data_IF_309734177308
#
_entry.id   IF_309734177308
#
_cell.length_a   1.000
_cell.length_b   1.000
_cell.length_c   1.000
_cell.angle_alpha   90.00
_cell.angle_beta   90.00
_cell.angle_gamma   90.00
#
_symmetry.space_group_name_H-M   'P 1'
#
loop_
_entity.id
_entity.type
_entity.pdbx_description
1 polymer ?
#
# COMPACT_ATOMS: atom_id res chain seq x y z
N UNK A 1 -1.18 13.29 36.82
CA UNK A 1 -1.47 14.68 35.83
C UNK A 1 -1.50 14.44 34.61
N UNK A 2 -2.77 14.58 34.24
CA UNK A 2 -3.03 14.18 32.82
C UNK A 2 -2.99 15.64 32.21
N UNK A 3 -2.25 15.71 30.82
CA UNK A 3 -2.03 16.34 29.87
C UNK A 3 -3.37 16.24 29.00
N UNK A 4 -4.18 16.80 29.09
CA UNK A 4 -4.85 16.94 27.94
C UNK A 4 -3.98 17.28 26.45
N UNK A 5 -4.10 16.23 25.96
CA UNK A 5 -3.22 16.84 24.19
C UNK A 5 -4.20 16.78 24.10
N UNK A 6 -4.33 18.82 23.34
CA UNK A 6 -4.60 19.77 22.89
C UNK A 6 -3.77 19.16 21.49
N UNK A 7 -4.72 18.78 20.72
CA UNK A 7 -4.48 18.96 18.87
C UNK A 7 -4.22 20.01 18.58
N UNK A 8 -2.31 20.50 18.30
CA UNK A 8 -2.04 21.44 18.00
C UNK A 8 -2.71 22.26 16.34
N UNK A 9 -2.63 22.93 16.07
CA UNK A 9 -3.15 23.90 14.75
C UNK A 9 -2.27 22.65 13.89
N UNK A 10 -0.75 22.75 14.22
CA UNK A 10 -0.09 21.90 13.44
C UNK A 10 -0.84 20.70 12.94
N UNK A 11 -0.82 20.03 13.77
CA UNK A 11 -1.17 18.41 13.88
C UNK A 11 -2.88 18.25 13.20
N UNK A 12 -3.61 19.42 13.44
CA UNK A 12 -4.95 19.21 12.81
C UNK A 12 -4.37 19.37 11.47
N UNK A 13 -3.55 20.80 10.93
CA UNK A 13 -3.44 21.25 9.77
C UNK A 13 -2.58 19.58 8.66
N UNK A 14 -2.01 18.98 9.41
CA UNK A 14 -0.96 18.10 9.00
C UNK A 14 -2.57 16.99 8.24
N UNK A 15 -3.32 16.84 9.89
CA UNK A 15 -4.37 15.70 9.58
C UNK A 15 -5.22 15.55 8.08
N UNK A 16 -5.17 17.49 8.12
CA UNK A 16 -6.23 17.80 7.30
C UNK A 16 -5.67 17.94 5.62
N UNK A 17 -4.26 18.07 5.67
CA UNK A 17 -3.31 17.91 4.25
C UNK A 17 -3.35 16.43 3.67
N UNK A 18 -3.53 15.49 4.67
CA UNK A 18 -3.16 14.04 4.42
C UNK A 18 -4.88 13.64 4.44
N UNK A 19 -5.92 14.24 4.56
CA UNK A 19 -7.36 13.63 4.01
C UNK A 19 -7.77 14.23 3.02
N UNK A 20 -7.42 15.41 3.11
CA UNK A 20 -7.77 16.19 1.45
C UNK A 20 -6.90 15.73 0.52
N UNK A 21 -5.72 15.43 0.18
CA UNK A 21 -4.70 14.66 -0.15
C UNK A 21 -4.84 13.30 -0.57
N UNK A 22 -5.49 12.46 0.90
CA UNK A 22 -6.11 11.43 0.31
C UNK A 22 -7.35 11.28 -0.84
N UNK A 23 -7.95 12.36 -0.42
CA UNK A 23 -9.28 12.27 -1.20
C UNK A 23 -9.10 12.91 -3.05
N UNK A 24 -8.02 13.55 -2.86
CA UNK A 24 -7.64 13.79 -4.32
C UNK A 24 -6.79 12.59 -5.13
N UNK A 25 -5.94 11.95 -4.35
CA UNK A 25 -5.57 10.93 -4.59
C UNK A 25 -6.80 9.55 -5.39
N UNK A 26 -7.69 9.55 -4.46
CA UNK A 26 -8.59 8.60 -4.66
C UNK A 26 -9.32 9.02 -6.07
N UNK A 27 -9.81 10.44 -5.66
CA UNK A 27 -10.24 11.06 -6.97
C UNK A 27 -9.78 10.80 -8.30
N UNK A 28 -8.45 10.84 -8.26
CA UNK A 28 -7.62 11.42 -9.60
C UNK A 28 -7.40 10.04 -9.90
N UNK A 29 -7.23 8.91 -9.20
CA UNK A 29 -7.13 7.46 -9.59
C UNK A 29 -8.71 7.02 -10.61
N UNK A 30 -9.65 7.04 -9.83
CA UNK A 30 -11.21 7.10 -9.97
C UNK A 30 -11.37 7.85 -11.80
N UNK A 31 -10.62 8.91 -11.71
CA UNK A 31 -11.04 9.71 -12.83
C UNK A 31 -9.74 8.83 -14.06
N UNK A 32 -8.75 8.72 -13.56
CA UNK A 32 -7.97 7.74 -14.64
C UNK A 32 -8.27 6.53 -14.84
N UNK A 33 -8.90 5.72 -14.15
CA UNK A 33 -9.86 4.44 -14.70
C UNK A 33 -11.11 4.68 -15.50
N UNK A 34 -11.37 6.20 -15.57
CA UNK A 34 -13.05 5.61 -16.33
C UNK A 34 -12.48 6.56 -17.99
N UNK A 35 -11.10 7.27 -17.86
CA UNK A 35 -10.85 7.39 -18.98
C UNK A 35 -9.75 6.83 -20.01
N UNK A 36 -9.46 5.51 -20.18
CA UNK A 36 -8.97 4.37 -21.21
C UNK A 36 -8.04 5.11 -22.15
N UNK A 37 -8.60 6.07 -22.85
CA UNK A 37 -8.65 5.99 -24.26
C UNK A 37 -7.68 7.29 -24.91
N UNK A 38 -7.01 8.01 -23.67
CA UNK A 38 -6.67 9.29 -24.21
C UNK A 38 -4.75 9.23 -23.51
N UNK A 39 -4.66 7.45 -23.34
CA UNK A 39 -3.43 6.72 -22.89
C UNK A 39 -1.59 7.45 -23.02
N UNK A 40 -1.80 7.87 -24.27
CA UNK A 40 -0.49 7.72 -25.21
C UNK A 40 0.00 9.26 -24.59
N UNK A 41 -0.45 9.93 -23.67
CA UNK A 41 0.62 11.17 -23.01
C UNK A 41 0.64 11.41 -21.30
N UNK A 42 2.01 11.09 -21.61
CA UNK A 42 2.69 11.47 -20.05
C UNK A 42 2.10 12.73 -18.93
N UNK A 43 1.57 13.39 -19.41
CA UNK A 43 1.01 14.79 -18.70
C UNK A 43 -0.52 14.78 -18.69
N UNK A 44 -0.91 13.29 -18.76
CA UNK A 44 -2.74 13.66 -18.54
C UNK A 44 -2.69 14.10 -16.98
N UNK A 45 -3.66 14.91 -16.89
CA UNK A 45 -4.36 15.86 -15.75
C UNK A 45 -4.67 14.66 -14.77
N UNK A 46 -5.19 13.60 -14.44
CA UNK A 46 -5.55 13.35 -13.99
C UNK A 46 -4.42 12.45 -13.03
N UNK A 47 -3.25 12.18 -14.02
CA UNK A 47 -2.07 11.58 -13.04
C UNK A 47 -1.21 12.40 -12.53
N UNK A 48 -1.19 13.92 -12.88
CA UNK A 48 -0.98 15.04 -12.39
C UNK A 48 -1.43 15.09 -11.12
N UNK A 49 -3.16 15.54 -11.29
CA UNK A 49 -3.66 15.32 -9.97
C UNK A 49 -3.16 14.16 -8.62
N UNK A 50 -3.20 12.76 -8.80
CA UNK A 50 -1.90 12.06 -7.72
C UNK A 50 -0.93 12.77 -7.57
N UNK A 51 -0.23 12.71 -8.34
CA UNK A 51 1.12 13.33 -7.64
C UNK A 51 1.37 14.23 -6.78
N UNK A 52 0.27 15.65 -7.34
CA UNK A 52 0.12 16.78 -6.77
C UNK A 52 -0.73 16.93 -5.55
N UNK A 53 -1.13 15.48 -5.24
CA UNK A 53 -2.19 15.00 -3.77
C UNK A 53 -1.42 14.06 -3.48
N UNK A 54 -0.46 13.44 -3.75
CA UNK A 54 0.66 12.82 -3.03
C UNK A 54 1.94 13.47 -2.19
N UNK A 55 2.07 14.63 -3.29
CA UNK A 55 2.70 15.59 -2.23
C UNK A 55 2.18 16.55 -0.95
N UNK A 56 1.06 16.85 -1.66
CA UNK A 56 0.16 17.60 -0.01
C UNK A 56 0.00 16.45 1.08
N UNK A 57 -0.33 15.38 0.59
CA UNK A 57 0.06 14.07 2.03
C UNK A 57 1.25 13.86 2.38
N UNK A 58 2.37 13.70 1.59
CA UNK A 58 4.15 13.94 1.63
C UNK A 58 4.46 15.20 2.82
N UNK A 59 3.48 16.33 2.46
CA UNK A 59 3.78 17.54 3.20
C UNK A 59 2.90 17.39 4.25
N UNK A 60 1.76 17.22 4.69
CA UNK A 60 1.09 16.79 6.30
C UNK A 60 2.01 15.72 6.47
N UNK A 61 2.94 14.37 6.33
CA UNK A 61 3.60 13.69 6.73
C UNK A 61 4.87 14.16 7.29
N UNK A 62 5.44 15.21 6.61
CA UNK A 62 6.38 16.00 6.76
C UNK A 62 5.76 16.93 8.10
N UNK A 63 5.17 17.32 8.33
CA UNK A 63 4.36 18.52 8.98
C UNK A 63 4.43 17.63 10.33
N UNK A 64 3.64 16.46 10.53
CA UNK A 64 3.94 15.41 11.61
C UNK A 64 5.03 14.83 11.94
N UNK A 65 5.99 15.23 11.09
CA UNK A 65 7.66 14.56 11.45
C UNK A 65 8.50 15.51 11.95
N UNK A 66 8.04 17.27 11.88
CA UNK A 66 8.54 18.28 12.63
C UNK A 66 8.04 18.04 14.14
N UNK A 67 6.68 17.80 13.99
CA UNK A 67 5.97 18.07 15.52
C UNK A 67 6.22 16.53 16.57
N UNK A 68 7.14 16.01 16.19
CA UNK A 68 7.65 15.00 16.82
C UNK A 68 7.17 13.30 16.96
N UNK A 69 6.04 13.56 15.77
CA UNK A 69 5.45 12.13 15.69
C UNK A 69 6.07 11.31 13.94
N UNK A 70 6.83 10.73 14.27
CA UNK A 70 7.81 9.82 13.48
C UNK A 70 6.95 8.93 12.97
N UNK A 71 6.89 8.16 14.04
CA UNK A 71 6.30 6.74 13.34
C UNK A 71 5.26 7.00 12.78
N UNK A 72 3.83 8.09 12.82
CA UNK A 72 3.08 8.03 12.35
C UNK A 72 2.62 8.67 10.92
N UNK A 73 4.05 9.63 11.13
CA UNK A 73 4.82 10.72 9.85
C UNK A 73 4.92 9.43 8.86
N UNK A 74 5.40 8.54 8.97
CA UNK A 74 6.30 7.47 8.07
C UNK A 74 4.89 6.35 7.53
N UNK A 75 3.81 6.25 8.18
CA UNK A 75 2.37 5.95 8.28
C UNK A 75 1.83 6.53 7.19
N UNK A 76 1.58 7.37 7.30
CA UNK A 76 1.03 8.61 6.26
C UNK A 76 2.00 8.65 5.22
N UNK A 77 3.40 9.28 5.04
CA UNK A 77 4.15 9.29 3.97
C UNK A 77 3.54 8.05 3.28
N UNK A 78 3.76 6.60 3.66
CA UNK A 78 3.39 5.25 2.88
C UNK A 78 2.23 5.57 1.81
N UNK A 79 0.98 6.13 2.65
CA UNK A 79 -0.37 6.74 1.32
C UNK A 79 0.04 7.32 0.47
N UNK A 80 1.12 8.09 0.45
CA UNK A 80 1.58 8.98 -0.67
C UNK A 80 2.15 8.15 -1.86
N UNK A 81 3.54 7.39 -1.01
CA UNK A 81 3.84 6.82 -2.06
C UNK A 81 3.08 5.04 -2.58
N UNK A 82 2.25 4.66 -1.99
CA UNK A 82 1.92 3.23 -2.66
C UNK A 82 1.04 3.81 -3.59
N UNK A 83 0.09 4.62 -4.26
CA UNK A 83 -0.50 5.36 -4.76
C UNK A 83 0.14 5.34 -6.46
N UNK A 84 1.76 6.19 -5.82
CA UNK A 84 2.39 6.19 -6.69
C UNK A 84 3.10 5.73 -7.29
N UNK A 85 3.57 4.73 -6.47
CA UNK A 85 4.27 2.77 -7.12
C UNK A 85 3.45 2.18 -8.17
N UNK A 86 1.83 2.35 -7.37
CA UNK A 86 1.05 1.71 -8.40
C UNK A 86 0.77 2.15 -9.41
N UNK A 87 0.94 3.53 -9.73
CA UNK A 87 0.81 3.76 -11.12
C UNK A 87 1.93 4.40 -12.18
N UNK A 88 2.88 4.56 -11.33
CA UNK A 88 4.13 4.19 -11.96
C UNK A 88 4.19 4.05 -13.46
N UNK A 89 4.03 2.59 -13.41
CA UNK A 89 4.28 1.73 -14.61
C UNK A 89 3.45 1.80 -15.75
N UNK A 90 2.20 3.05 -15.14
CA UNK A 90 1.67 3.42 -16.56
C UNK A 90 0.35 2.43 -17.17
N UNK A 91 0.39 0.90 -16.38
CA UNK A 91 -0.76 0.05 -16.54
C UNK A 91 -2.27 0.39 -16.23
N UNK A 92 -3.22 0.94 -17.35
CA UNK A 92 -4.41 0.89 -16.88
C UNK A 92 -5.53 -0.31 -15.90
N UNK A 93 -5.07 -0.64 -15.14
CA UNK A 93 -5.51 -1.54 -14.57
C UNK A 93 -6.00 -0.90 -13.01
N UNK A 94 -7.58 -1.14 -12.87
CA UNK A 94 -8.41 -0.65 -12.24
C UNK A 94 -8.41 -1.36 -11.05
N UNK A 95 -7.36 -2.36 -10.73
CA UNK A 95 -7.32 -3.32 -9.58
C UNK A 95 -6.24 -2.66 -8.71
N UNK A 96 -5.57 -1.87 -9.67
CA UNK A 96 -4.74 -0.29 -8.22
C UNK A 96 -5.72 0.13 -7.69
N UNK A 97 -6.90 0.43 -7.71
CA UNK A 97 -7.67 1.05 -6.55
C UNK A 97 -8.11 0.72 -5.45
N UNK A 98 -8.20 -0.94 -5.03
CA UNK A 98 -8.22 -1.44 -3.83
C UNK A 98 -6.84 -1.72 -3.00
N UNK A 99 -5.73 -1.72 -3.18
CA UNK A 99 -4.84 -1.44 -2.47
C UNK A 99 -4.70 0.05 -2.36
N UNK A 100 -4.60 0.68 -3.16
CA UNK A 100 -4.80 2.30 -2.86
C UNK A 100 -6.19 2.94 -2.14
N UNK A 101 -7.34 2.27 -1.83
CA UNK A 101 -8.50 2.71 -0.99
C UNK A 101 -7.92 1.82 0.24
N UNK A 102 -7.48 0.91 0.44
CA UNK A 102 -6.90 0.12 2.14
C UNK A 102 -5.85 1.29 2.41
N UNK A 103 -4.91 1.58 1.21
CA UNK A 103 -3.47 2.53 2.30
C UNK A 103 -4.24 4.02 2.74
N UNK A 104 -5.10 4.60 1.72
CA UNK A 104 -5.94 5.93 1.97
C UNK A 104 -6.77 5.54 3.43
N UNK A 105 -7.12 4.84 3.93
CA UNK A 105 -7.83 4.45 4.94
C UNK A 105 -7.23 4.24 6.35
N UNK A 106 -6.29 3.65 5.85
CA UNK A 106 -4.82 3.39 7.13
C UNK A 106 -4.33 4.52 7.36
N UNK A 107 -3.91 5.46 6.63
CA UNK A 107 -3.18 6.59 6.47
C UNK A 107 -4.11 7.30 7.26
N UNK A 108 -5.43 7.86 6.79
CA UNK A 108 -6.35 8.64 7.27
C UNK A 108 -6.66 8.02 8.82
N UNK A 109 -6.59 6.54 9.34
CA UNK A 109 -6.78 6.32 10.73
C UNK A 109 -5.47 6.75 11.37
N UNK A 110 -4.47 6.82 10.79
CA UNK A 110 -2.81 6.78 11.33
C UNK A 110 -2.59 8.44 11.41
N UNK A 111 -3.13 9.30 10.79
CA UNK A 111 -3.26 11.17 10.67
C UNK A 111 -4.20 11.08 12.28
N UNK A 112 -5.36 10.46 12.41
CA UNK A 112 -6.45 10.90 13.15
C UNK A 112 -6.00 10.39 14.80
N UNK A 113 -5.01 9.08 14.66
CA UNK A 113 -4.29 8.54 15.46
C UNK A 113 -3.66 9.82 16.62
N UNK A 114 -2.90 10.28 15.36
CA UNK A 114 -1.45 11.29 16.16
C UNK A 114 -2.54 12.18 16.36
N UNK A 115 -3.42 12.53 16.37
CA UNK A 115 -4.31 13.57 16.67
C UNK A 115 -4.99 13.21 18.24
N UNK A 116 -5.48 11.97 18.29
CA UNK A 116 -6.09 11.20 19.57
C UNK A 116 -4.90 10.85 20.54
N UNK A 117 -4.39 9.83 19.98
CA UNK A 117 -3.15 8.93 20.51
C UNK A 117 -2.06 8.84 20.71
N UNK A 118 -1.36 10.42 20.75
CA UNK A 118 0.16 10.55 20.34
C UNK A 118 1.24 9.43 20.82
N UNK A 119 0.71 8.99 21.95
CA UNK A 119 1.69 8.15 23.10
C UNK A 119 2.28 6.62 22.47
N UNK A 120 1.31 6.36 21.23
CA UNK A 120 1.89 5.06 20.66
C UNK A 120 3.02 4.86 19.58
N UNK A 121 4.07 4.34 19.67
CA UNK A 121 5.06 4.27 18.38
C UNK A 121 4.16 3.89 17.39
N UNK A 122 4.89 4.01 16.64
CA UNK A 122 5.19 3.03 15.52
C UNK A 122 6.12 2.80 14.76
N UNK A 123 6.47 1.01 14.39
CA UNK A 123 7.39 0.71 14.23
C UNK A 123 8.04 1.04 12.77
N UNK A 124 9.38 1.39 12.36
CA UNK A 124 9.57 1.69 11.03
C UNK A 124 9.63 0.29 10.45
N UNK A 125 9.68 -1.16 10.91
CA UNK A 125 9.10 -2.58 10.63
C UNK A 125 7.83 -2.62 10.12
N UNK A 126 7.04 -2.20 11.13
CA UNK A 126 5.90 -2.11 10.82
C UNK A 126 5.20 -0.98 9.39
N UNK A 127 5.86 -0.01 9.34
CA UNK A 127 5.64 0.72 7.82
C UNK A 127 6.03 -0.22 6.94
N UNK A 128 7.20 -0.07 6.66
CA UNK A 128 7.97 -1.49 6.12
C UNK A 128 7.01 -2.67 5.72
N UNK A 129 6.68 -3.42 6.42
CA UNK A 129 6.01 -4.58 6.33
C UNK A 129 4.79 -4.06 5.24
N UNK A 130 3.90 -3.46 5.98
CA UNK A 130 2.81 -2.65 4.97
C UNK A 130 3.30 -2.35 3.99
N UNK A 131 3.75 -1.07 3.76
CA UNK A 131 4.32 -0.69 2.44
C UNK A 131 4.87 -1.85 1.35
N UNK A 132 5.52 -2.90 1.56
CA UNK A 132 6.19 -4.26 1.21
C UNK A 132 4.72 -5.24 0.17
N UNK A 133 4.03 -5.17 1.61
CA UNK A 133 2.46 -6.16 1.22
C UNK A 133 2.52 -5.35 0.34
N UNK A 134 2.10 -4.36 0.67
CA UNK A 134 0.72 -3.28 0.05
C UNK A 134 1.05 -3.59 -1.75
N UNK A 135 2.25 -2.71 -1.72
CA UNK A 135 2.99 -2.84 -2.97
C UNK A 135 3.42 -4.10 -3.91
N UNK A 136 4.12 -4.86 -3.46
CA UNK A 136 4.24 -6.28 -3.80
C UNK A 136 2.88 -6.81 -4.07
N UNK A 137 2.07 -6.72 -2.91
CA UNK A 137 1.03 -7.45 -3.14
C UNK A 137 -0.44 -6.93 -4.49
N UNK A 138 0.11 -5.93 -4.72
CA UNK A 138 -0.79 -5.13 -5.50
C UNK A 138 -0.26 -5.35 -6.60
N UNK A 139 1.18 -5.37 -7.27
CA UNK A 139 2.05 -6.38 -8.68
C UNK A 139 1.22 -7.94 -8.68
N UNK A 140 1.45 -8.34 -7.11
CA UNK A 140 0.83 -9.50 -7.48
C UNK A 140 -0.34 -9.81 -8.09
N UNK A 141 -1.37 -9.13 -7.60
CA UNK A 141 -2.43 -9.47 -8.05
C UNK A 141 -2.61 -9.19 -9.30
N UNK A 142 -1.89 -7.88 -10.27
CA UNK A 142 -1.86 -7.35 -11.44
C UNK A 142 -1.42 -8.80 -12.16
N UNK A 143 0.31 -9.34 -11.58
CA UNK A 143 0.58 -10.20 -12.68
C UNK A 143 -0.35 -11.51 -12.78
N UNK A 144 -1.22 -12.01 -11.63
CA UNK A 144 -1.77 -13.03 -11.46
C UNK A 144 -3.20 -12.54 -12.39
N UNK A 145 -3.75 -12.01 -12.64
CA UNK A 145 -4.16 -11.04 -13.40
C UNK A 145 -4.26 -11.20 -14.93
N UNK A 146 -2.86 -10.88 -15.04
CA UNK A 146 -2.34 -10.50 -16.76
C UNK A 146 -1.88 -12.23 -16.63
N UNK A 147 -2.32 -13.15 -16.22
CA UNK A 147 -1.90 -14.68 -16.19
C UNK A 147 -3.01 -15.25 -16.53
N UNK A 148 -3.85 -15.15 -15.97
CA UNK A 148 -5.37 -15.72 -15.18
C UNK A 148 -6.18 -15.57 -16.52
N UNK A 149 -6.92 -14.28 -16.58
CA UNK A 149 -7.55 -13.80 -17.90
C UNK A 149 -7.59 -13.32 -18.89
N UNK A 150 -5.89 -13.03 -19.25
CA UNK A 150 -5.51 -12.66 -20.95
C UNK A 150 -5.21 -14.41 -21.31
N UNK A 151 -5.45 -14.53 -22.14
CA UNK A 151 -4.88 -16.18 -22.77
C UNK A 151 -3.94 -15.75 -24.05
N UNK A 152 -3.32 -14.38 -24.41
CA UNK A 152 -2.63 -14.17 -24.97
C UNK A 152 -1.19 -14.37 -24.84
N UNK A 153 -0.21 -15.38 -25.16
CA UNK A 153 0.78 -15.21 -24.52
C UNK A 153 2.09 -14.46 -24.13
N UNK A 154 1.46 -12.98 -25.25
CA UNK A 154 2.81 -12.17 -25.45
C UNK A 154 2.47 -10.94 -23.98
N UNK A 155 1.35 -11.68 -23.23
CA UNK A 155 1.00 -10.38 -22.09
C UNK A 155 1.49 -11.82 -20.51
N UNK A 156 1.27 -12.68 -20.83
CA UNK A 156 1.20 -14.16 -19.62
C UNK A 156 3.00 -14.19 -19.51
N UNK A 157 4.12 -13.92 -20.25
CA UNK A 157 5.21 -13.88 -19.88
C UNK A 157 5.42 -12.87 -19.17
N UNK A 158 5.44 -11.37 -19.23
CA UNK A 158 5.98 -10.56 -18.42
C UNK A 158 4.47 -10.42 -17.41
N UNK A 159 3.68 -10.77 -17.00
CA UNK A 159 2.76 -11.05 -15.97
C UNK A 159 3.21 -12.42 -15.30
N UNK A 160 3.94 -13.25 -16.04
CA UNK A 160 4.83 -14.35 -14.49
C UNK A 160 5.98 -13.75 -13.95
N UNK A 161 6.57 -13.09 -14.90
CA UNK A 161 7.78 -12.40 -14.79
C UNK A 161 7.80 -10.91 -13.59
N UNK A 162 6.25 -10.52 -13.88
CA UNK A 162 5.89 -9.48 -12.58
C UNK A 162 5.64 -10.58 -10.49
N UNK A 163 4.51 -10.93 -11.26
CA UNK A 163 4.74 -12.24 -10.01
C UNK A 163 5.66 -12.82 -9.32
N UNK A 164 6.81 -12.72 -10.06
CA UNK A 164 8.45 -13.21 -9.52
C UNK A 164 8.95 -12.11 -8.61
N UNK A 165 8.84 -11.18 -9.34
CA UNK A 165 9.41 -10.09 -8.42
C UNK A 165 8.77 -9.89 -7.68
N UNK A 166 7.83 -9.38 -7.35
CA UNK A 166 6.66 -9.43 -6.96
C UNK A 166 6.74 -9.97 -5.43
N UNK A 167 6.90 -11.48 -5.77
CA UNK A 167 6.89 -12.45 -4.79
C UNK A 167 8.28 -12.90 -4.13
N UNK A 168 9.37 -11.98 -4.59
CA UNK A 168 10.85 -12.20 -4.16
C UNK A 168 10.97 -10.83 -3.28
N UNK A 169 10.03 -9.27 -3.41
CA UNK A 169 10.14 -8.57 -2.34
C UNK A 169 8.82 -9.20 -1.16
N UNK A 170 7.96 -9.78 -1.43
CA UNK A 170 7.17 -10.07 -0.41
C UNK A 170 7.83 -10.90 0.42
N UNK A 171 9.16 -12.00 -0.06
CA UNK A 171 10.04 -12.41 1.10
C UNK A 171 10.65 -11.84 1.96
N UNK A 172 10.82 -10.69 1.97
CA UNK A 172 11.54 -9.68 2.94
C UNK A 172 10.57 -9.55 3.92
N UNK A 173 9.48 -9.83 4.18
CA UNK A 173 8.36 -9.34 5.02
C UNK A 173 8.12 -10.20 6.20
N UNK A 174 7.86 -11.56 6.08
CA UNK A 174 8.50 -12.74 7.08
C UNK A 174 9.61 -12.97 7.88
N UNK A 175 10.41 -12.12 7.06
CA UNK A 175 12.24 -12.43 7.43
C UNK A 175 12.25 -11.35 8.28
N UNK A 176 12.03 -9.66 7.53
CA UNK A 176 11.49 -8.55 8.84
C UNK A 176 10.27 -8.90 9.95
N UNK A 177 9.98 -9.79 9.71
CA UNK A 177 9.08 -9.98 11.19
C UNK A 177 9.76 -11.12 12.02
N UNK A 178 10.54 -12.05 11.62
CA UNK A 178 11.46 -12.94 12.06
C UNK A 178 12.25 -12.46 12.94
N UNK A 179 13.07 -11.74 12.62
CA UNK A 179 14.20 -10.41 13.16
C UNK A 179 13.41 -9.78 13.79
N UNK A 180 12.69 -9.64 14.15
CA UNK A 180 11.79 -8.50 14.77
C UNK A 180 11.11 -9.13 16.08
N UNK A 181 11.21 -10.55 15.83
CA UNK A 181 11.01 -11.36 17.08
C UNK A 181 9.15 -12.00 16.87
N UNK A 182 8.44 -11.17 16.04
CA UNK A 182 6.72 -10.88 15.85
C UNK A 182 6.52 -12.36 15.06
N UNK A 183 6.98 -13.53 15.78
CA UNK A 183 6.25 -14.52 14.84
C UNK A 183 5.01 -14.99 14.30
N UNK A 184 3.98 -14.57 14.80
CA UNK A 184 2.61 -14.35 14.90
C UNK A 184 2.31 -13.89 13.17
N UNK A 185 3.11 -13.22 13.11
CA UNK A 185 2.71 -11.73 12.11
C UNK A 185 3.62 -12.45 10.87
N UNK A 186 5.15 -12.86 10.93
CA UNK A 186 5.68 -14.00 10.08
C UNK A 186 4.74 -15.56 9.41
N UNK A 187 3.87 -16.11 10.67
CA UNK A 187 3.30 -16.78 10.11
C UNK A 187 2.09 -16.63 9.39
N UNK A 188 1.38 -15.55 10.11
CA UNK A 188 0.44 -14.90 9.11
C UNK A 188 0.51 -14.40 7.20
N UNK A 189 2.03 -14.19 6.97
CA UNK A 189 2.14 -13.43 5.83
C UNK A 189 3.12 -14.01 5.53
N UNK A 190 3.59 -15.61 5.93
CA UNK A 190 4.52 -16.48 5.10
C UNK A 190 3.49 -17.35 4.00
N UNK A 191 2.32 -17.93 4.33
CA UNK A 191 1.53 -18.61 3.13
C UNK A 191 1.60 -17.29 1.69
N UNK A 192 1.49 -16.28 1.86
CA UNK A 192 1.16 -15.83 1.07
C UNK A 192 2.32 -15.58 -0.34
N UNK A 193 3.54 -16.25 0.45
CA UNK A 193 4.64 -17.19 -0.57
C UNK A 193 4.04 -17.81 -1.72
N UNK A 194 3.61 -18.58 -1.31
CA UNK A 194 2.68 -20.18 -2.11
C UNK A 194 2.18 -19.29 -3.33
N UNK A 195 1.74 -18.17 -3.42
CA UNK A 195 0.67 -17.24 -4.66
C UNK A 195 1.96 -17.25 -5.32
N UNK A 196 3.56 -16.98 -5.23
CA UNK A 196 4.06 -16.45 -5.97
C UNK A 196 4.67 -18.24 -6.72
N UNK A 197 5.33 -19.01 -6.18
CA UNK A 197 5.45 -20.44 -6.04
C UNK A 197 4.31 -21.33 -7.09
N UNK A 198 2.86 -21.14 -6.80
CA UNK A 198 2.01 -21.11 -7.94
C UNK A 198 1.97 -20.52 -9.15
N UNK A 199 1.92 -19.25 -9.58
CA UNK A 199 1.86 -18.12 -10.13
C UNK A 199 2.99 -18.38 -11.64
N UNK A 200 4.33 -19.01 -10.67
CA UNK A 200 5.76 -19.53 -11.99
C UNK A 200 5.75 -21.51 -12.14
N UNK A 201 5.11 -22.20 -11.53
CA UNK A 201 4.75 -23.16 -11.74
C UNK A 201 3.84 -23.55 -13.34
N UNK A 202 2.59 -22.76 -13.19
CA UNK A 202 1.85 -22.31 -14.33
C UNK A 202 1.02 -23.45 -14.83
N UNK A 203 1.02 -24.07 -14.21
CA UNK A 203 -0.17 -25.53 -14.23
C UNK A 203 -1.19 -25.44 -13.80
N UNK A 204 -1.35 -24.43 -13.07
CA UNK A 204 -2.42 -23.64 -11.89
C UNK A 204 -3.04 -22.27 -11.62
N UNK A 205 -2.61 -21.70 -12.70
CA UNK A 205 -3.01 -20.11 -12.56
C UNK A 205 -4.25 -19.65 -12.13
N UNK A 206 -5.64 -20.20 -11.99
CA UNK A 206 -6.65 -20.50 -11.20
C UNK A 206 -6.54 -20.76 -9.66
N UNK A 207 -5.65 -21.30 -9.23
CA UNK A 207 -5.18 -21.78 -7.81
C UNK A 207 -4.27 -19.97 -7.61
N UNK A 208 -3.50 -19.88 -8.28
CA UNK A 208 -2.84 -18.91 -8.01
C UNK A 208 -3.66 -17.71 -7.41
N UNK A 209 -4.71 -17.51 -7.63
CA UNK A 209 -5.71 -16.07 -8.08
C UNK A 209 -6.51 -16.66 -6.14
N UNK A 210 -7.30 -18.05 -6.38
CA UNK A 210 -7.71 -18.35 -5.08
C UNK A 210 -6.24 -18.25 -3.81
N UNK A 211 -5.41 -18.79 -3.97
CA UNK A 211 -4.71 -18.44 -2.66
C UNK A 211 -4.32 -16.89 -2.42
N UNK A 212 -4.27 -16.50 -3.34
CA UNK A 212 -4.30 -14.82 -2.99
C UNK A 212 -5.16 -14.23 -2.38
N UNK A 213 -6.72 -14.55 -2.92
CA UNK A 213 -8.06 -14.19 -2.16
C UNK A 213 -7.83 -14.17 -0.73
N UNK A 214 -7.15 -15.68 -0.09
CA UNK A 214 -7.38 -16.20 1.10
C UNK A 214 -6.37 -15.66 1.74
N UNK A 215 -5.09 -15.77 1.06
CA UNK A 215 -3.26 -15.14 1.80
C UNK A 215 -3.12 -13.86 1.90
N UNK A 216 -3.42 -13.19 0.60
CA UNK A 216 -3.58 -11.43 0.57
C UNK A 216 -3.86 -10.83 1.53
N UNK A 217 -5.27 -11.04 2.20
CA UNK A 217 -5.91 -10.26 3.28
C UNK A 217 -5.42 -10.46 4.10
N UNK A 218 -4.70 -11.70 4.68
CA UNK A 218 -4.30 -12.12 5.94
C UNK A 218 -3.37 -11.62 6.33
N UNK A 219 -2.07 -11.40 4.91
CA UNK A 219 -0.87 -10.48 5.43
C UNK A 219 -1.12 -9.46 5.76
N UNK A 220 -2.01 -8.64 4.43
CA UNK A 220 -2.19 -7.00 5.18
C UNK A 220 -2.81 -6.99 6.01
N UNK A 221 -3.84 -7.64 7.16
CA UNK A 221 -4.24 -7.77 7.95
C UNK A 221 -3.08 -7.68 8.81
N UNK A 222 -2.50 -8.67 9.16
CA UNK A 222 -1.49 -8.90 9.82
C UNK A 222 -0.72 -7.43 10.23
N UNK A 223 -0.17 -6.82 8.52
CA UNK A 223 0.54 -6.03 8.60
C UNK A 223 0.11 -4.83 9.35
N UNK A 224 -1.52 -4.25 9.25
CA UNK A 224 -2.25 -3.23 9.44
C UNK A 224 -2.10 -3.35 11.18
N UNK A 225 -2.36 -4.70 11.59
CA UNK A 225 -2.25 -4.97 12.97
C UNK A 225 -1.10 -4.90 13.56
N UNK A 226 0.06 -4.96 13.21
CA UNK A 226 1.31 -4.22 13.86
C UNK A 226 1.22 -2.67 13.59
N UNK A 227 1.04 -1.99 12.63
CA UNK A 227 0.85 -0.89 12.71
C UNK A 227 0.09 0.12 13.76
N UNK A 228 -0.96 -1.06 14.50
CA UNK A 228 -1.37 -0.28 15.63
C UNK A 228 -1.22 -0.93 16.85
N UNK A 229 -1.00 -2.17 16.44
CA UNK A 229 -0.48 -2.75 17.98
C UNK A 229 0.88 -2.95 18.07
N UNK A 230 1.91 -2.80 17.78
CA UNK A 230 3.21 -3.60 17.67
C UNK A 230 3.90 -2.05 18.69
N UNK A 231 4.48 -2.97 19.52
CA UNK A 231 5.20 -1.59 20.27
C UNK A 231 6.16 -2.62 20.98
#
# INVERSE_FOLDING_TARGET
MSAAVRATPLTALACAMALAGGLLIFKGMYGWTNHPHVAAQPLQRDRVVVYLAALLVAAGAAVFAVSGARGPALAVLATAIIPVLLILPGSYNSIAIYPTLITLTVGAAMALRTMLAPEIPVTLVSVLAFVVITVAGGYLLRGLLDVTWFPDGEVRAPGRLVCGLAGLALAAVPLMWLFTGHRSLAALSAPFLLVVVIAILGRYDALGFLVYAITGPMALGAAIYALFADR
#
